data_IF_500368502961
#
_entry.id   IF_500368502961
#
_cell.length_a   1.000
_cell.length_b   1.000
_cell.length_c   1.000
_cell.angle_alpha   90.00
_cell.angle_beta   90.00
_cell.angle_gamma   90.00
#
_symmetry.space_group_name_H-M   'P 1'
#
loop_
_entity.id
_entity.type
_entity.pdbx_description
1 polymer ?
#
# COMPACT_ATOMS: atom_id res chain seq x y z
N UNK A 1 0.94 2.87 -5.25
CA UNK A 1 0.34 1.14 -4.89
C UNK A 1 -1.33 0.90 -5.52
N UNK A 2 -1.54 0.91 -6.65
CA UNK A 2 -2.51 0.58 -7.34
C UNK A 2 -2.34 -0.16 -8.45
N UNK A 3 -1.21 -0.99 -7.85
CA UNK A 3 -1.15 -1.94 -9.07
C UNK A 3 -1.53 -3.68 -8.37
N UNK A 4 -2.64 -3.80 -8.96
CA UNK A 4 -3.34 -5.31 -8.38
C UNK A 4 -2.40 -6.26 -8.63
N UNK A 5 -1.85 -6.41 -9.97
CA UNK A 5 -0.80 -7.52 -10.03
C UNK A 5 0.34 -6.88 -9.94
N UNK A 6 0.96 -7.05 -8.54
CA UNK A 6 2.57 -6.28 -7.71
C UNK A 6 3.92 -7.62 -8.52
N UNK A 7 4.26 -7.50 -9.54
CA UNK A 7 5.72 -7.74 -10.02
C UNK A 7 6.66 -7.70 -9.28
N UNK A 8 7.34 -8.87 -9.72
CA UNK A 8 9.17 -8.72 -8.85
C UNK A 8 9.55 -7.77 -8.96
N UNK A 9 9.43 -6.84 -9.91
CA UNK A 9 10.41 -5.50 -10.34
C UNK A 9 9.44 -4.21 -9.45
N UNK A 10 8.51 -4.07 -9.32
CA UNK A 10 7.63 -3.28 -8.36
C UNK A 10 7.99 -3.16 -7.04
N UNK A 11 8.03 -4.48 -6.86
CA UNK A 11 8.01 -4.97 -4.81
C UNK A 11 9.27 -4.63 -4.92
N UNK A 12 10.92 -4.58 -5.73
CA UNK A 12 12.02 -4.07 -5.30
C UNK A 12 12.01 -2.43 -5.30
N UNK A 13 11.14 -2.11 -6.09
CA UNK A 13 10.84 -0.69 -6.42
C UNK A 13 10.65 -0.17 -4.91
N UNK A 14 9.62 -0.49 -4.54
CA UNK A 14 8.77 -0.18 -2.93
C UNK A 14 9.74 -0.63 -2.07
N UNK A 15 10.56 -1.59 -2.18
CA UNK A 15 11.45 -1.85 -1.20
C UNK A 15 12.25 -0.82 -1.02
N UNK A 16 13.31 -0.57 -2.29
CA UNK A 16 14.32 0.60 -2.39
C UNK A 16 13.30 2.34 -1.84
N UNK A 17 11.88 1.96 -2.00
CA UNK A 17 11.36 3.15 -1.61
C UNK A 17 11.22 3.44 -0.02
N UNK A 18 10.95 2.31 0.33
CA UNK A 18 10.64 2.14 1.74
C UNK A 18 12.06 1.92 2.68
N UNK A 19 13.26 2.05 2.11
CA UNK A 19 14.72 1.94 2.66
C UNK A 19 14.99 3.55 2.60
N UNK A 20 14.62 4.30 1.30
CA UNK A 20 15.33 5.31 1.26
C UNK A 20 14.43 6.57 1.81
N UNK A 21 13.53 6.38 1.95
CA UNK A 21 12.55 7.57 2.52
C UNK A 21 11.59 7.25 4.05
N UNK A 22 11.77 8.02 5.50
CA UNK A 22 10.91 8.06 6.41
C UNK A 22 9.29 7.65 6.03
N UNK A 23 8.04 7.21 6.60
CA UNK A 23 6.88 7.72 7.18
C UNK A 23 6.56 8.78 7.45
N UNK A 24 6.64 10.02 7.04
CA UNK A 24 6.03 11.51 7.59
C UNK A 24 4.41 10.87 7.99
N UNK A 25 4.47 12.50 8.66
CA UNK A 25 3.16 12.75 9.22
C UNK A 25 2.58 14.26 8.51
N UNK A 26 2.44 14.55 7.48
CA UNK A 26 1.61 15.37 6.90
C UNK A 26 3.30 16.63 6.98
N UNK A 27 4.44 15.96 6.76
CA UNK A 27 5.54 16.82 6.28
C UNK A 27 5.99 16.08 4.90
N UNK A 28 6.97 17.33 4.07
CA UNK A 28 7.40 17.10 2.31
C UNK A 28 8.73 16.36 3.11
N UNK A 29 9.05 15.86 4.03
CA UNK A 29 10.26 15.72 3.96
C UNK A 29 10.40 13.50 4.01
N UNK A 30 9.34 12.75 3.48
CA UNK A 30 8.84 11.46 3.34
C UNK A 30 8.26 11.24 2.79
N UNK A 31 7.41 9.90 2.49
CA UNK A 31 6.23 9.26 2.23
C UNK A 31 5.14 9.74 3.53
N UNK A 32 4.40 10.40 2.89
CA UNK A 32 3.37 11.08 3.58
C UNK A 32 2.23 10.32 4.14
N UNK A 33 2.01 9.61 4.94
CA UNK A 33 0.79 8.54 5.49
C UNK A 33 -0.43 9.43 5.69
N UNK A 34 -0.45 10.64 6.42
CA UNK A 34 -1.20 11.23 6.43
C UNK A 34 -2.59 11.45 4.56
N UNK A 35 -1.73 12.30 3.84
CA UNK A 35 -2.34 11.94 2.34
C UNK A 35 -2.66 10.71 2.10
N UNK A 36 -1.77 9.62 1.55
CA UNK A 36 -2.10 8.39 1.40
C UNK A 36 -3.79 7.66 2.48
N UNK A 37 -3.34 8.16 3.51
CA UNK A 37 -4.63 7.58 4.37
C UNK A 37 -5.96 8.26 4.38
N UNK A 38 -5.46 9.79 3.43
CA UNK A 38 -7.41 10.91 3.41
C UNK A 38 -7.43 10.28 2.29
N UNK A 39 -6.85 9.71 1.42
CA UNK A 39 -7.39 9.18 -0.08
C UNK A 39 -7.78 8.12 0.10
N UNK A 40 -7.12 6.92 0.75
CA UNK A 40 -7.79 5.49 0.91
C UNK A 40 -9.17 5.50 1.76
N UNK A 41 -9.46 6.47 2.85
CA UNK A 41 -10.42 6.84 3.61
C UNK A 41 -11.58 7.11 2.91
N UNK A 42 -10.77 7.66 1.45
CA UNK A 42 -12.71 7.99 0.85
C UNK A 42 -12.77 6.81 -0.52
N UNK A 43 -11.91 5.72 -0.27
CA UNK A 43 -12.03 5.02 -1.71
C UNK A 43 -11.86 3.61 -0.92
N UNK A 44 -12.88 2.79 -1.34
CA UNK A 44 -12.59 1.41 -0.40
C UNK A 44 -11.70 0.81 -1.93
N UNK A 45 -11.98 0.64 -2.80
CA UNK A 45 -10.85 -0.12 -3.63
C UNK A 45 -9.84 0.65 -3.68
N UNK A 46 -9.09 1.86 -3.53
CA UNK A 46 -7.78 2.22 -3.14
C UNK A 46 -7.48 1.32 -1.94
N UNK A 47 -8.18 1.84 -0.89
CA UNK A 47 -7.79 0.93 0.53
C UNK A 47 -7.24 -0.53 0.42
N UNK A 48 -8.40 -1.09 -0.27
CA UNK A 48 -8.07 -2.23 -0.32
C UNK A 48 -6.73 -2.74 -1.18
N UNK A 49 -6.60 -2.47 -2.21
CA UNK A 49 -5.49 -2.36 -3.20
C UNK A 49 -3.91 -2.33 -2.68
N UNK A 50 -4.25 -1.10 -1.79
CA UNK A 50 -2.81 -0.54 -0.83
C UNK A 50 -2.90 -1.79 0.75
N UNK A 51 -3.95 -2.32 1.32
CA UNK A 51 -3.52 -3.49 2.32
C UNK A 51 -2.94 -4.80 1.52
N UNK A 52 -3.30 -4.80 0.26
CA UNK A 52 -3.13 -6.39 -0.33
C UNK A 52 -1.84 -5.78 -0.74
N UNK A 53 -1.75 -4.83 -1.21
CA UNK A 53 0.20 -4.42 -1.34
C UNK A 53 1.22 -4.76 -0.25
N UNK A 54 1.01 -3.98 0.66
CA UNK A 54 1.62 -4.05 1.96
C UNK A 54 1.46 -5.01 2.32
N UNK A 55 0.36 -6.51 2.83
CA UNK A 55 0.16 -7.88 2.90
C UNK A 55 1.62 -8.40 2.23
N UNK A 56 1.50 -8.48 1.35
CA UNK A 56 2.67 -9.20 0.34
C UNK A 56 3.94 -8.66 0.17
N UNK A 57 4.12 -7.10 0.83
CA UNK A 57 5.28 -7.28 1.03
C UNK A 57 5.64 -7.28 2.02
N UNK A 58 5.22 -7.52 3.22
CA UNK A 58 5.02 -7.71 4.55
C UNK A 58 5.82 -9.46 4.63
N UNK A 59 5.15 -10.54 3.26
CA UNK A 59 5.00 -11.66 3.67
C UNK A 59 6.30 -12.03 2.65
N UNK A 60 6.81 -11.30 1.79
CA UNK A 60 7.86 -11.39 0.79
C UNK A 60 9.06 -10.69 1.51
N UNK A 61 9.53 -10.44 2.42
CA UNK A 61 9.92 -9.18 3.29
C UNK A 61 11.19 -10.26 3.47
N UNK A 62 11.50 -11.12 3.86
CA UNK A 62 11.90 -12.03 4.59
C UNK A 62 13.35 -13.14 3.07
N UNK A 63 12.06 -12.96 2.32
CA UNK A 63 13.11 -13.44 1.05
C UNK A 63 14.16 -12.40 0.07
N UNK A 64 13.98 -11.16 0.57
CA UNK A 64 15.01 -10.04 -0.03
C UNK A 64 16.12 -10.45 0.13
N UNK A 65 17.32 -9.71 -0.54
CA UNK A 65 18.59 -9.98 0.11
C UNK A 65 18.88 -8.34 0.51
N UNK A 66 18.32 -8.02 1.25
CA UNK A 66 18.23 -6.90 2.40
C UNK A 66 18.87 -7.70 3.69
N UNK A 67 19.79 -6.58 4.18
CA UNK A 67 20.36 -6.85 5.76
C UNK A 67 19.11 -7.14 7.03
N UNK A 68 19.21 -7.95 8.05
CA UNK A 68 18.20 -8.06 9.38
C UNK A 68 17.99 -6.41 9.49
N UNK A 69 18.60 -5.67 9.88
CA UNK A 69 18.36 -4.20 9.82
C UNK A 69 17.44 -3.64 9.07
N UNK A 70 18.32 -3.50 7.74
CA UNK A 70 17.00 -2.70 6.85
C UNK A 70 15.66 -3.88 6.27
N UNK A 71 15.83 -5.45 7.24
CA UNK A 71 14.59 -5.52 6.72
C UNK A 71 13.21 -5.30 8.30
N UNK A 72 13.90 -4.90 9.08
CA UNK A 72 13.45 -4.25 10.32
C UNK A 72 12.99 -2.65 10.00
N UNK A 73 13.71 -1.94 9.08
CA UNK A 73 13.30 -0.80 8.75
C UNK A 73 11.80 -1.31 7.79
N UNK A 74 12.05 -1.75 6.74
CA UNK A 74 10.84 -1.68 6.05
C UNK A 74 9.64 -2.47 6.53
N UNK A 75 10.44 -3.50 7.43
CA UNK A 75 8.71 -3.39 8.47
C UNK A 75 8.00 -2.82 9.23
N UNK A 76 8.79 -2.28 9.87
CA UNK A 76 7.84 -0.71 10.64
C UNK A 76 7.69 0.06 9.69
N UNK A 77 8.51 0.53 8.55
CA UNK A 77 7.32 1.52 7.68
C UNK A 77 6.17 0.96 7.05
N UNK A 78 6.10 -0.61 6.81
CA UNK A 78 4.87 -1.76 6.33
C UNK A 78 3.77 -1.55 7.08
N UNK A 79 4.42 -1.72 8.88
CA UNK A 79 2.90 -1.49 9.58
C UNK A 79 2.43 -0.30 9.81
N UNK A 80 3.65 0.96 10.09
CA UNK A 80 2.61 2.05 10.07
C UNK A 80 2.15 2.73 8.85
N UNK A 81 2.61 2.44 7.61
CA UNK A 81 1.39 2.97 6.29
C UNK A 81 0.15 1.72 7.16
N UNK A 82 0.07 0.77 7.43
CA UNK A 82 -0.95 -0.28 7.34
C UNK A 82 -1.65 0.58 8.76
N UNK A 83 -1.20 0.81 10.01
CA UNK A 83 -1.60 1.62 11.02
C UNK A 83 -2.58 2.96 10.48
N UNK A 84 -1.94 3.56 9.62
CA UNK A 84 -2.49 5.00 9.24
C UNK A 84 -3.88 4.84 8.15
N UNK A 85 -4.13 3.59 7.54
CA UNK A 85 -4.78 3.16 6.28
C UNK A 85 -5.85 2.70 8.09
N UNK A 86 -5.76 1.96 8.73
CA UNK A 86 -6.55 1.52 9.77
C UNK A 86 -7.35 2.79 10.14
N UNK A 87 -6.67 3.87 11.16
CA UNK A 87 -7.02 4.85 11.47
C UNK A 87 -7.74 5.47 11.21
N UNK A 88 -7.74 5.93 9.53
CA UNK A 88 -8.06 6.72 9.15
C UNK A 88 -9.52 6.98 9.03
N UNK A 89 -10.43 7.75 9.61
CA UNK A 89 -12.40 7.95 9.04
C UNK A 89 -12.61 7.66 7.97
N UNK A 90 -13.61 6.64 7.77
CA UNK A 90 -14.33 6.38 6.75
C UNK A 90 -15.35 6.98 5.79
N UNK A 91 -15.84 7.43 4.99
CA UNK A 91 -16.41 7.88 3.96
C UNK A 91 -17.44 7.05 4.05
N UNK A 92 -18.79 7.92 4.03
CA UNK A 92 -20.08 6.73 3.93
C UNK A 92 -20.41 6.12 2.46
N UNK A 93 -19.30 6.70 1.37
CA UNK A 93 -19.19 6.14 0.20
C UNK A 93 -18.28 4.91 0.22
N UNK A 94 -17.08 5.17 0.77
CA UNK A 94 -16.35 4.19 1.24
C UNK A 94 -16.92 2.91 2.20
N UNK A 95 -17.96 3.20 3.07
CA UNK A 95 -18.75 2.34 4.09
C UNK A 95 -19.54 1.60 3.63
N UNK A 96 -20.00 2.08 2.23
CA UNK A 96 -21.11 1.16 1.34
C UNK A 96 -20.79 0.61 0.30
N UNK A 97 -19.64 0.48 -0.19
CA UNK A 97 -18.72 -0.24 -0.82
C UNK A 97 -17.95 -1.33 -0.33
N UNK A 98 -18.00 -1.17 0.94
CA UNK A 98 -17.21 -1.93 1.96
C UNK A 98 -18.37 -3.37 2.00
N UNK A 99 -19.55 -3.13 1.82
CA UNK A 99 -20.09 -3.83 2.65
C UNK A 99 -20.75 -5.05 1.21
N UNK A 100 -20.01 -4.15 -0.40
CA UNK A 100 -19.94 -5.16 -1.18
C UNK A 100 -18.68 -6.10 -1.30
N UNK A 101 -18.21 -5.45 -1.08
CA UNK A 101 -16.79 -5.95 -0.78
C UNK A 101 -16.16 -6.69 -2.17
N UNK A 102 -15.17 -7.84 -1.85
CA UNK A 102 -14.36 -8.20 -3.27
C UNK A 102 -15.24 -8.72 -4.54
N UNK A 103 -16.63 -8.91 -3.63
CA UNK A 103 -17.84 -9.82 -4.42
C UNK A 103 -17.88 -9.14 -5.85
N UNK A 104 -17.70 -7.88 -6.02
CA UNK A 104 -17.80 -6.46 -7.09
C UNK A 104 -16.57 -6.63 -7.23
N UNK A 105 -16.05 -6.90 -8.48
CA UNK A 105 -14.20 -6.33 -9.42
C UNK A 105 -14.31 -4.91 -8.88
N UNK A 106 -13.49 -4.53 -8.56
CA UNK A 106 -12.88 -2.89 -7.51
C UNK A 106 -11.79 -2.70 -8.84
N UNK A 107 -11.49 -3.37 -9.70
CA UNK A 107 -10.29 -2.48 -10.49
C UNK A 107 -10.32 -3.42 -11.69
N UNK A 108 -9.76 -2.39 -12.81
CA UNK A 108 -9.69 -2.66 -14.17
C UNK A 108 -8.99 -3.68 -14.43
N UNK A 109 -8.27 -4.56 -15.15
CA UNK A 109 -7.34 -5.06 -16.08
C UNK A 109 -6.61 -4.11 -16.81
N UNK A 110 -5.80 -3.57 -17.60
CA UNK A 110 -5.03 -3.01 -18.14
C UNK A 110 -5.34 -3.71 -19.70
N UNK A 111 -5.46 -3.14 -20.28
CA UNK A 111 -5.34 -3.58 -21.72
C UNK A 111 -4.26 -4.15 -22.52
N UNK A 112 -3.55 -5.13 -22.77
CA UNK A 112 -2.32 -5.43 -23.11
C UNK A 112 -2.59 -4.66 -24.53
N UNK A 113 -1.70 -3.62 -24.20
CA UNK A 113 -0.85 -3.23 -25.82
C UNK A 113 -0.04 -3.46 -26.24
N UNK A 114 -0.28 -4.35 -27.11
CA UNK A 114 0.78 -4.88 -28.14
C UNK A 114 1.75 -3.67 -28.47
N UNK A 115 2.29 -4.02 -28.21
CA UNK A 115 3.81 -3.33 -28.98
C UNK A 115 4.73 -4.01 -30.36
#
# INVERSE_FOLDING_TARGET
>A
LQIVELNAKDRGDLYALLLSHEISLGDDAGIDAQRIASLTGNDWGLQRTFELNLQRLREALPEQPLTPEEQGIVAARIDALAAALDEVPKTRRWKLRARVGERRRWYDEPEEVER
#
